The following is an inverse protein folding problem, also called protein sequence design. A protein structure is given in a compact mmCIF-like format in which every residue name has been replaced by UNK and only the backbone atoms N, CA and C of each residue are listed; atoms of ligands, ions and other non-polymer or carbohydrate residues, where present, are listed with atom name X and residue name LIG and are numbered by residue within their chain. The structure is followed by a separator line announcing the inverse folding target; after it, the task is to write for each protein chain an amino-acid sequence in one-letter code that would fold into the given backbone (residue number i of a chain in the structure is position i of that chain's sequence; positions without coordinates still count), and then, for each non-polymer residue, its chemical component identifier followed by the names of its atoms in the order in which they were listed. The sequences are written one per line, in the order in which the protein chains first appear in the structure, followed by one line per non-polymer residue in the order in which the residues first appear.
data_IF_515275868322
#
_entry.id   IF_515275868322
#
_cell.length_a   1.000
_cell.length_b   1.000
_cell.length_c   1.000
_cell.angle_alpha   90.00
_cell.angle_beta   90.00
_cell.angle_gamma   90.00
#
_symmetry.space_group_name_H-M   'P 1'
#
loop_
_entity.id
_entity.type
_entity.pdbx_description
1 polymer ?
#
# COMPACT_ATOMS: atom_id res chain seq x y z
N UNK A 1 34.60 -2.18 38.05
CA UNK A 1 33.83 -3.58 38.42
C UNK A 1 32.92 -3.60 37.07
N UNK A 2 32.41 -4.33 36.55
CA UNK A 2 31.46 -3.70 35.87
C UNK A 2 29.65 -3.95 36.42
N UNK A 3 28.67 -2.88 36.19
CA UNK A 3 27.45 -3.58 36.70
C UNK A 3 26.10 -3.32 35.84
N UNK A 4 25.58 -4.11 35.44
CA UNK A 4 24.29 -4.32 35.14
C UNK A 4 22.30 -3.90 35.71
N UNK A 5 22.45 -3.10 35.09
CA UNK A 5 20.82 -2.46 35.43
C UNK A 5 19.58 -3.74 35.69
N UNK A 6 19.12 -4.47 36.51
CA UNK A 6 18.07 -4.98 36.78
C UNK A 6 16.49 -4.65 36.16
N UNK A 7 16.42 -5.01 34.89
CA UNK A 7 14.82 -4.43 34.56
C UNK A 7 13.68 -4.58 35.45
N UNK A 8 13.84 -5.83 35.89
CA UNK A 8 12.57 -6.06 36.86
C UNK A 8 12.93 -5.03 38.33
N UNK A 9 13.88 -5.41 39.10
CA UNK A 9 13.80 -4.93 40.33
C UNK A 9 14.50 -3.50 39.93
N UNK A 10 15.19 -2.60 39.03
CA UNK A 10 15.81 -1.15 39.08
C UNK A 10 16.54 -1.35 39.61
N UNK A 11 17.35 -2.11 40.20
CA UNK A 11 18.65 -2.40 41.15
C UNK A 11 20.11 -2.48 40.29
N UNK A 12 20.89 -2.11 40.20
CA UNK A 12 22.16 -2.02 39.94
C UNK A 12 22.83 -3.48 40.73
N UNK A 13 23.24 -4.07 39.89
CA UNK A 13 24.14 -5.54 39.93
C UNK A 13 25.28 -5.55 39.28
N UNK A 14 26.07 -6.28 40.27
CA UNK A 14 27.61 -6.58 39.39
C UNK A 14 27.25 -7.46 38.37
N UNK A 15 27.94 -7.16 37.11
CA UNK A 15 28.10 -7.92 35.70
C UNK A 15 29.57 -8.27 35.60
N UNK A 16 29.85 -9.26 34.45
CA UNK A 16 31.25 -9.57 34.28
C UNK A 16 31.60 -8.25 32.80
N UNK A 17 33.08 -8.56 32.27
CA UNK A 17 33.18 -7.53 31.57
C UNK A 17 32.42 -7.61 29.66
N UNK A 18 31.63 -8.88 29.96
CA UNK A 18 31.09 -9.19 28.10
C UNK A 18 29.78 -9.04 28.36
N UNK A 19 29.58 -8.29 29.55
CA UNK A 19 27.91 -7.69 29.42
C UNK A 19 27.38 -6.37 28.77
N UNK A 20 28.94 -5.52 28.38
CA UNK A 20 29.17 -4.51 27.65
C UNK A 20 29.35 -4.50 26.63
N UNK A 21 28.00 -5.76 26.28
CA UNK A 21 28.00 -5.34 24.30
C UNK A 21 26.84 -5.04 24.11
N UNK A 22 26.02 -3.91 23.77
CA UNK A 22 24.87 -3.48 23.25
C UNK A 22 23.98 -4.29 22.26
N UNK A 23 23.11 -5.66 22.54
CA UNK A 23 22.60 -6.28 21.95
C UNK A 23 21.64 -5.50 21.06
N UNK A 24 22.44 -4.68 20.08
CA UNK A 24 21.65 -4.08 18.93
C UNK A 24 22.61 -3.69 17.77
N UNK A 25 23.91 -2.70 18.56
CA UNK A 25 24.85 -2.29 17.75
C UNK A 25 25.56 -3.04 17.56
N UNK A 26 25.76 -4.50 16.49
CA UNK A 26 27.08 -5.16 15.63
C UNK A 26 27.52 -3.72 14.85
N UNK A 27 28.83 -3.39 14.60
CA UNK A 27 29.71 -2.54 13.97
C UNK A 27 29.62 -3.49 12.97
N UNK A 28 28.95 -3.48 12.08
CA UNK A 28 28.68 -3.80 10.37
C UNK A 28 27.50 -2.93 9.49
N UNK A 29 27.69 -1.49 9.87
CA UNK A 29 26.63 -0.37 8.69
C UNK A 29 28.00 -0.94 7.87
N UNK A 30 27.82 -1.07 6.70
CA UNK A 30 28.67 -0.65 5.36
C UNK A 30 29.07 0.25 5.15
N UNK A 31 30.31 1.02 5.42
CA UNK A 31 30.43 2.53 5.25
C UNK A 31 30.33 2.80 4.04
N UNK A 32 29.97 2.17 3.06
CA UNK A 32 28.98 3.09 1.46
C UNK A 32 27.83 2.72 1.94
N UNK A 33 26.98 3.87 1.49
CA UNK A 33 25.78 3.89 1.48
C UNK A 33 25.21 2.82 -0.18
N UNK A 34 24.19 2.05 -0.33
CA UNK A 34 24.34 1.33 -1.11
C UNK A 34 23.58 2.53 -2.15
N UNK A 35 24.12 1.99 -3.84
CA UNK A 35 23.41 2.81 -4.73
C UNK A 35 22.18 2.81 -4.70
N UNK A 36 21.62 4.19 -4.77
CA UNK A 36 20.21 4.66 -5.40
C UNK A 36 19.84 3.92 -6.27
N UNK A 37 19.30 2.91 -5.95
CA UNK A 37 18.65 2.31 -7.25
C UNK A 37 17.39 2.07 -6.20
N UNK A 38 16.08 2.97 -7.48
CA UNK A 38 14.87 3.04 -6.54
C UNK A 38 13.88 1.73 -6.18
N UNK A 39 14.11 0.66 -6.47
CA UNK A 39 13.79 -0.96 -6.21
C UNK A 39 14.49 -1.81 -5.28
N UNK A 40 15.73 -1.39 -5.10
CA UNK A 40 16.15 -1.98 -3.55
C UNK A 40 15.43 -2.18 -2.51
N UNK A 41 15.32 -3.04 -2.17
CA UNK A 41 14.83 -3.22 -0.47
C UNK A 41 15.49 -3.16 0.41
N UNK A 42 15.51 -1.98 1.36
CA UNK A 42 16.04 -2.00 2.38
C UNK A 42 15.68 -3.47 3.64
N UNK A 43 16.90 -4.69 3.12
CA UNK A 43 16.77 -5.49 4.33
C UNK A 43 17.43 -5.40 5.74
N UNK A 44 16.34 -4.75 6.12
CA UNK A 44 16.65 -4.94 7.76
C UNK A 44 16.72 -6.27 8.09
N UNK A 45 17.96 -7.02 8.00
CA UNK A 45 18.10 -8.15 8.59
C UNK A 45 18.14 -8.32 10.20
N UNK A 46 16.76 -8.85 10.58
CA UNK A 46 16.65 -9.30 11.93
C UNK A 46 15.41 -9.88 12.14
N UNK A 47 14.03 -8.96 11.10
CA UNK A 47 12.85 -9.36 11.96
C UNK A 47 11.58 -9.58 10.54
N UNK A 48 11.51 -9.85 9.67
CA UNK A 48 11.40 -9.70 8.24
C UNK A 48 10.61 -10.91 7.94
N UNK A 49 10.63 -12.26 9.12
CA UNK A 49 9.72 -13.72 8.95
C UNK A 49 8.16 -13.29 8.94
N UNK A 50 7.98 -12.78 10.12
CA UNK A 50 6.48 -12.85 10.68
C UNK A 50 5.43 -11.50 10.01
N UNK A 51 6.58 -10.41 9.31
CA UNK A 51 5.61 -8.90 9.26
C UNK A 51 5.24 -9.37 7.71
N UNK A 52 5.84 -10.20 6.88
CA UNK A 52 5.83 -10.16 5.35
C UNK A 52 4.24 -11.17 4.91
N UNK A 53 3.89 -11.89 5.96
CA UNK A 53 2.84 -12.73 5.62
C UNK A 53 1.89 -12.15 6.05
N UNK A 54 1.21 -11.07 6.59
CA UNK A 54 0.25 -10.44 7.07
C UNK A 54 0.04 -9.50 5.90
N UNK A 55 0.71 -8.75 4.84
CA UNK A 55 1.07 -7.51 3.98
C UNK A 55 0.27 -8.18 2.67
N UNK A 56 0.29 -9.33 2.39
CA UNK A 56 0.32 -9.97 1.49
C UNK A 56 1.43 -9.42 0.05
N UNK A 57 1.28 -10.36 -1.21
CA UNK A 57 2.57 -10.37 -2.33
C UNK A 57 2.36 -8.91 -2.57
N UNK A 58 3.12 -8.66 -2.80
CA UNK A 58 3.24 -6.79 -3.78
C UNK A 58 2.84 -6.78 -5.51
N UNK A 59 1.63 -6.12 -5.63
CA UNK A 59 0.99 -6.61 -6.83
C UNK A 59 1.80 -5.07 -7.72
N UNK A 60 2.04 -3.89 -7.14
CA UNK A 60 2.25 -2.89 -7.30
C UNK A 60 3.34 -3.23 -9.16
N UNK A 61 4.41 -3.57 -9.34
CA UNK A 61 5.17 -3.85 -10.03
C UNK A 61 4.01 -4.39 -11.45
N UNK A 62 3.18 -5.85 -10.92
CA UNK A 62 2.13 -6.08 -11.94
C UNK A 62 1.20 -5.30 -12.55
N UNK A 63 0.66 -4.18 -11.59
CA UNK A 63 -0.06 -3.19 -12.12
C UNK A 63 0.55 -2.40 -13.36
N UNK A 64 1.50 -2.07 -12.88
CA UNK A 64 2.23 -1.02 -13.38
C UNK A 64 2.61 -1.44 -14.73
N UNK A 65 3.38 -2.60 -14.90
CA UNK A 65 2.92 -3.27 -16.43
C UNK A 65 1.87 -3.22 -17.11
N UNK A 66 0.57 -3.37 -16.45
CA UNK A 66 -0.68 -3.72 -17.52
C UNK A 66 -0.95 -2.31 -18.15
N UNK A 67 -0.86 -1.28 -16.88
CA UNK A 67 -1.17 -0.03 -17.32
C UNK A 67 -0.42 1.05 -17.88
N UNK A 68 0.76 0.88 -17.92
CA UNK A 68 2.09 1.27 -18.65
C UNK A 68 2.26 0.61 -19.80
N UNK A 69 1.40 -0.48 -20.33
CA UNK A 69 1.50 -1.22 -21.68
C UNK A 69 1.07 0.12 -23.07
N UNK A 70 1.69 0.10 -23.45
CA UNK A 70 1.34 0.87 -24.98
C UNK A 70 0.16 0.65 -26.30
N UNK A 71 -0.52 0.37 -25.42
CA UNK A 71 -1.88 -0.60 -26.60
C UNK A 71 -2.96 0.83 -27.04
N UNK A 72 -2.33 2.01 -26.79
CA UNK A 72 -3.47 3.07 -26.76
C UNK A 72 -4.90 3.10 -26.35
N UNK A 73 -5.12 2.10 -25.34
CA UNK A 73 -6.42 2.06 -24.58
C UNK A 73 -6.33 3.11 -23.46
N UNK A 74 -7.39 3.84 -23.77
CA UNK A 74 -7.35 4.55 -22.49
C UNK A 74 -7.39 3.99 -20.91
N UNK A 75 -6.80 4.99 -20.06
CA UNK A 75 -6.61 4.69 -19.06
C UNK A 75 -8.08 3.69 -17.73
N UNK A 76 -9.34 4.32 -18.78
CA UNK A 76 -10.31 3.81 -17.37
C UNK A 76 -11.14 2.91 -18.25
N UNK A 77 -10.65 2.55 -19.16
CA UNK A 77 -10.42 1.29 -20.21
C UNK A 77 -9.94 0.01 -20.23
N UNK A 78 -8.72 0.72 -19.32
CA UNK A 78 -7.13 -0.25 -19.43
C UNK A 78 -7.52 -1.76 -18.36
N UNK A 79 -8.30 -1.80 -17.51
CA UNK A 79 -8.65 -2.96 -16.64
C UNK A 79 -9.32 -3.95 -17.37
N UNK A 80 -9.76 -3.54 -18.51
CA UNK A 80 -10.74 -4.70 -19.41
C UNK A 80 -11.60 -4.80 -19.07
N UNK A 81 -12.44 -6.69 -19.20
CA UNK A 81 -13.79 -6.47 -19.42
C UNK A 81 -14.83 -5.58 -18.78
N UNK A 82 -14.25 -5.58 -17.20
CA UNK A 82 -15.13 -5.21 -15.84
C UNK A 82 -15.02 -3.64 -16.48
N UNK A 83 -14.49 -2.83 -16.67
CA UNK A 83 -13.89 -1.51 -16.97
C UNK A 83 -15.23 -1.21 -18.22
N UNK A 84 -15.16 -2.08 -19.18
CA UNK A 84 -15.99 -1.82 -20.13
C UNK A 84 -17.42 -2.03 -19.70
N UNK A 85 -17.76 -3.07 -19.16
CA UNK A 85 -19.13 -3.54 -18.77
C UNK A 85 -19.64 -2.29 -17.65
N UNK A 86 -18.63 -2.08 -16.55
CA UNK A 86 -19.28 -0.56 -16.06
C UNK A 86 -19.26 0.34 -16.67
N UNK A 87 -18.60 0.99 -17.67
CA UNK A 87 -18.77 2.00 -18.49
C UNK A 87 -20.04 1.73 -18.82
N UNK A 88 -20.75 0.91 -19.80
CA UNK A 88 -21.46 0.88 -20.50
C UNK A 88 -23.24 0.60 -19.56
N UNK A 89 -22.66 0.08 -18.48
CA UNK A 89 -24.00 0.20 -17.48
C UNK A 89 -24.22 1.62 -16.79
N UNK A 90 -23.11 2.33 -16.37
CA UNK A 90 -23.43 3.12 -15.94
C UNK A 90 -23.84 4.52 -17.29
N UNK A 91 -23.21 4.52 -18.48
CA UNK A 91 -24.01 5.18 -19.34
C UNK A 91 -25.31 5.06 -19.47
N UNK A 92 -25.82 4.01 -19.89
CA UNK A 92 -27.29 3.43 -19.80
C UNK A 92 -27.78 4.04 -18.44
N UNK A 93 -27.45 4.19 -17.48
CA UNK A 93 -28.42 4.29 -16.58
C UNK A 93 -28.03 5.79 -16.82
N UNK A 94 -27.24 6.36 -16.81
CA UNK A 94 -27.19 7.81 -16.90
C UNK A 94 -28.37 8.49 -17.94
N UNK A 95 -27.98 8.06 -19.11
CA UNK A 95 -28.96 8.37 -20.21
C UNK A 95 -30.60 8.01 -19.41
N UNK A 96 -30.47 6.64 -19.36
CA UNK A 96 -32.30 6.47 -19.01
C UNK A 96 -32.46 7.29 -17.77
N UNK A 97 -31.72 6.94 -16.64
CA UNK A 97 -31.94 8.59 -15.60
C UNK A 97 -32.35 9.94 -16.08
N UNK A 98 -31.75 10.38 -17.14
CA UNK A 98 -31.82 11.47 -17.43
C UNK A 98 -33.12 11.50 -18.34
N UNK A 99 -33.51 10.78 -19.29
CA UNK A 99 -34.67 10.54 -20.05
C UNK A 99 -36.21 10.39 -19.07
N UNK A 100 -35.69 10.03 -17.67
CA UNK A 100 -37.26 10.33 -16.85
C UNK A 100 -37.01 11.30 -16.09
N UNK A 101 -35.92 11.74 -15.76
CA UNK A 101 -35.96 13.02 -15.50
C UNK A 101 -36.92 14.17 -15.87
N UNK A 102 -36.58 14.12 -17.18
CA UNK A 102 -37.43 14.82 -18.46
C UNK A 102 -39.01 14.90 -18.50
N UNK A 103 -38.92 13.47 -18.44
CA UNK A 103 -40.57 12.90 -18.17
C UNK A 103 -40.67 13.38 -17.07
N UNK A 104 -40.68 13.27 -15.92
CA UNK A 104 -40.90 13.70 -14.42
C UNK A 104 -41.08 14.66 -14.22
N UNK A 105 -40.47 15.65 -15.27
CA UNK A 105 -40.10 17.29 -15.39
C UNK A 105 -41.38 17.96 -15.87
N UNK A 106 -41.69 16.85 -16.95
CA UNK A 106 -42.61 17.29 -18.16
C UNK A 106 -43.93 17.56 -16.90
N UNK A 107 -44.44 16.12 -16.42
CA UNK A 107 -45.37 16.05 -15.86
C UNK A 107 -45.57 16.88 -14.90
N UNK A 108 -44.28 16.98 -13.97
CA UNK A 108 -44.47 18.12 -12.54
C UNK A 108 -45.30 19.72 -13.48
N UNK A 109 -44.61 19.87 -14.30
CA UNK A 109 -44.84 21.35 -15.30
C UNK A 109 -46.31 21.49 -15.49
N UNK A 110 -46.86 20.69 -15.62
CA UNK A 110 -48.68 19.89 -15.80
C UNK A 110 -49.08 20.42 -15.10
N UNK A 111 -50.20 21.64 -14.65
CA UNK A 111 -51.19 21.77 -13.47
C UNK A 111 -52.02 20.79 -13.41
N UNK A 112 -52.29 20.53 -12.21
CA UNK A 112 -52.80 19.27 -11.44
C UNK A 112 -54.44 20.21 -11.17
N UNK A 113 -54.83 19.45 -11.65
CA UNK A 113 -56.77 19.88 -10.67
C UNK A 113 -56.45 19.47 -9.95
#
# INVERSE_FOLDING_TARGET
MYYKLNAVTQRLIQSSPSAYNPQGLRITVPTQPPPMIFATPTKYVSEAGNVVEYLGHNKVPDLQKLFQKSDGVPVHLKGGLMDKMLYRTTMALTIGGTLYCLMALYIAAQPRK
#
